data_IF_823930025218
#
_entry.id   IF_823930025218
#
_cell.length_a   1.000
_cell.length_b   1.000
_cell.length_c   1.000
_cell.angle_alpha   90.00
_cell.angle_beta   90.00
_cell.angle_gamma   90.00
#
_symmetry.space_group_name_H-M   'P 1'
#
loop_
_entity.id
_entity.type
_entity.pdbx_description
1 polymer ?
#
# COMPACT_ATOMS: atom_id res chain seq x y z
N UNK A 1 -15.40 16.18 -22.06
CA UNK A 1 -15.82 15.27 -22.75
C UNK A 1 -14.29 14.08 -22.52
N UNK A 2 -14.83 12.45 -22.70
CA UNK A 2 -13.82 12.10 -22.86
C UNK A 2 -13.43 11.11 -24.01
N UNK A 3 -12.42 11.03 -24.06
CA UNK A 3 -11.71 10.35 -25.81
C UNK A 3 -10.80 9.71 -25.26
N UNK A 4 -11.17 8.42 -26.11
CA UNK A 4 -9.48 7.21 -25.88
C UNK A 4 -8.35 7.42 -27.19
N UNK A 5 -7.30 7.69 -26.16
CA UNK A 5 -6.27 8.12 -27.25
C UNK A 5 -5.58 6.77 -27.99
N UNK A 6 -5.26 5.90 -27.37
CA UNK A 6 -4.37 4.90 -26.98
C UNK A 6 -4.63 4.15 -26.22
N UNK A 7 -4.65 2.72 -26.63
CA UNK A 7 -4.55 1.35 -25.76
C UNK A 7 -3.21 0.87 -26.32
N UNK A 8 -2.59 0.39 -25.18
CA UNK A 8 -1.48 -0.44 -25.02
C UNK A 8 -1.22 -1.76 -24.48
N UNK A 9 -1.24 -2.86 -24.80
CA UNK A 9 -1.11 -3.84 -23.71
C UNK A 9 -0.05 -4.06 -23.27
N UNK A 10 0.81 -4.43 -21.77
CA UNK A 10 1.90 -4.12 -20.99
C UNK A 10 1.41 -5.89 -20.19
N UNK A 11 2.59 -5.99 -20.37
CA UNK A 11 3.07 -7.20 -19.59
C UNK A 11 3.20 -7.16 -18.40
N UNK A 12 2.63 -7.83 -17.49
CA UNK A 12 2.50 -7.78 -15.96
C UNK A 12 3.40 -8.83 -15.60
N UNK A 13 3.75 -8.27 -14.16
CA UNK A 13 4.53 -9.50 -13.45
C UNK A 13 3.71 -11.29 -13.01
N UNK A 14 2.56 -11.00 -13.58
CA UNK A 14 1.52 -12.59 -13.50
C UNK A 14 2.10 -13.11 -14.58
N UNK A 15 2.71 -12.94 -15.66
CA UNK A 15 2.81 -13.58 -17.07
C UNK A 15 1.35 -13.01 -17.85
N UNK A 16 0.46 -12.10 -17.56
CA UNK A 16 -0.68 -11.87 -18.23
C UNK A 16 -0.24 -10.30 -18.75
N UNK A 17 -1.25 -9.89 -20.01
CA UNK A 17 -1.02 -8.98 -20.74
C UNK A 17 -2.49 -7.56 -20.19
N UNK A 18 -1.86 -7.35 -19.91
CA UNK A 18 -3.10 -6.20 -19.37
C UNK A 18 -3.19 -4.67 -20.41
N UNK A 19 -4.50 -4.30 -21.05
CA UNK A 19 -4.13 -3.16 -21.58
C UNK A 19 -4.92 -2.22 -20.78
N UNK A 20 -4.02 -1.24 -20.93
CA UNK A 20 -3.80 0.42 -20.56
C UNK A 20 -4.61 1.21 -21.24
N UNK A 21 -5.00 2.30 -21.24
CA UNK A 21 -5.93 3.23 -21.81
C UNK A 21 -5.40 4.28 -21.87
N UNK A 22 -5.07 5.46 -22.61
CA UNK A 22 -4.59 6.77 -22.60
C UNK A 22 -6.19 7.44 -22.76
N UNK A 23 -6.90 8.26 -21.74
CA UNK A 23 -7.87 8.68 -21.68
C UNK A 23 -7.57 10.20 -21.85
N UNK A 24 -8.16 10.81 -22.31
CA UNK A 24 -8.14 12.25 -22.44
C UNK A 24 -9.47 12.47 -21.79
N UNK A 25 -9.55 13.72 -20.52
CA UNK A 25 -10.36 13.83 -19.84
C UNK A 25 -10.26 15.21 -19.39
N UNK A 26 -11.02 16.18 -19.81
CA UNK A 26 -10.99 17.80 -19.79
C UNK A 26 -9.47 18.43 -20.17
N UNK A 27 -9.13 17.87 -20.93
CA UNK A 27 -7.39 18.42 -21.17
C UNK A 27 -6.75 17.81 -20.34
N UNK A 28 -6.52 16.82 -20.17
CA UNK A 28 -5.82 16.46 -19.33
C UNK A 28 -5.57 14.88 -20.08
N UNK A 29 -4.47 14.04 -19.95
CA UNK A 29 -3.88 12.71 -20.51
C UNK A 29 -4.15 12.09 -19.12
N UNK A 30 -4.99 10.90 -18.90
CA UNK A 30 -5.10 10.17 -18.06
C UNK A 30 -5.10 8.72 -18.49
N UNK A 31 -4.36 7.87 -17.25
CA UNK A 31 -4.31 5.94 -17.86
C UNK A 31 -5.23 5.94 -16.86
N UNK A 32 -5.84 4.42 -17.87
CA UNK A 32 -6.75 3.80 -17.14
C UNK A 32 -6.62 2.29 -17.27
N UNK A 33 -7.54 2.10 -16.75
CA UNK A 33 -7.49 0.41 -17.15
C UNK A 33 -8.69 -0.60 -17.21
N UNK A 34 -8.97 -1.35 -17.96
CA UNK A 34 -10.77 -1.58 -18.03
C UNK A 34 -10.28 -3.04 -16.96
N UNK A 35 -11.54 -2.89 -16.16
CA UNK A 35 -12.03 -3.12 -14.87
C UNK A 35 -12.17 -4.71 -14.56
N UNK A 36 -12.94 -5.21 -16.21
CA UNK A 36 -13.00 -6.72 -16.50
C UNK A 36 -11.74 -7.22 -16.34
N UNK A 37 -10.38 -6.70 -16.99
CA UNK A 37 -9.20 -7.34 -17.10
C UNK A 37 -8.29 -6.82 -15.84
N UNK A 38 -8.44 -6.12 -15.04
CA UNK A 38 -7.85 -6.01 -14.19
C UNK A 38 -8.44 -6.78 -12.36
N UNK A 39 -9.94 -7.28 -12.91
CA UNK A 39 -10.46 -8.14 -12.27
C UNK A 39 -9.80 -9.92 -12.36
N UNK A 40 -9.44 -10.07 -13.91
CA UNK A 40 -8.71 -11.35 -14.59
C UNK A 40 -7.33 -11.84 -13.50
N UNK A 41 -6.75 -10.42 -13.61
CA UNK A 41 -5.26 -10.45 -13.63
C UNK A 41 -5.37 -10.34 -11.80
N UNK A 42 -5.99 -9.70 -11.03
CA UNK A 42 -5.86 -9.82 -9.72
C UNK A 42 -6.49 -11.28 -9.50
N UNK A 43 -7.60 -12.34 -9.82
CA UNK A 43 -8.22 -13.24 -9.76
C UNK A 43 -8.84 -12.94 -8.63
N UNK A 44 -9.49 -11.91 -8.93
CA UNK A 44 -11.06 -11.59 -8.57
C UNK A 44 -12.18 -11.64 -9.25
N UNK A 45 -13.31 -11.84 -9.26
CA UNK A 45 -14.71 -12.51 -9.67
C UNK A 45 -14.87 -10.72 -10.03
N UNK A 46 -15.50 -10.93 -11.14
CA UNK A 46 -15.28 -9.17 -12.06
C UNK A 46 -16.87 -8.35 -11.16
N UNK A 47 -17.78 -9.29 -10.18
CA UNK A 47 -18.67 -8.65 -9.82
C UNK A 47 -18.11 -8.32 -8.35
N UNK A 48 -17.17 -8.71 -7.98
CA UNK A 48 -16.39 -8.36 -6.44
C UNK A 48 -15.78 -7.10 -6.28
N UNK A 49 -15.02 -6.84 -7.86
CA UNK A 49 -14.16 -5.94 -8.41
C UNK A 49 -15.23 -4.33 -8.38
N UNK A 50 -16.32 -4.70 -9.24
CA UNK A 50 -17.27 -3.67 -9.53
C UNK A 50 -17.86 -3.14 -7.98
N UNK A 51 -18.41 -4.43 -7.91
CA UNK A 51 -19.36 -4.13 -5.97
C UNK A 51 -18.15 -3.19 -5.28
N UNK A 52 -16.86 -3.63 -5.47
CA UNK A 52 -16.14 -2.74 -4.36
C UNK A 52 -15.86 -1.39 -4.67
N UNK A 53 -16.16 -1.32 -5.85
CA UNK A 53 -15.68 0.66 -6.32
C UNK A 53 -16.81 1.35 -7.04
N UNK A 54 -18.48 0.69 -6.98
CA UNK A 54 -19.59 0.99 -6.63
C UNK A 54 -19.90 1.53 -4.84
N UNK A 55 -19.39 0.77 -4.17
CA UNK A 55 -19.84 0.79 -2.81
C UNK A 55 -18.73 2.15 -2.20
N UNK A 56 -17.91 2.54 -2.58
CA UNK A 56 -16.82 3.18 -2.26
C UNK A 56 -17.35 5.37 -3.26
N UNK A 57 -17.71 5.67 -2.52
CA UNK A 57 -17.76 6.89 -2.97
C UNK A 57 -16.71 7.89 -3.61
N UNK A 58 -15.63 6.93 -3.52
CA UNK A 58 -14.15 8.22 -3.94
C UNK A 58 -13.49 7.02 -4.97
N UNK A 59 -13.73 5.85 -5.14
CA UNK A 59 -13.40 5.01 -6.37
C UNK A 59 -14.54 5.03 -7.23
N UNK A 60 -15.62 5.02 -7.07
CA UNK A 60 -16.74 5.32 -7.82
C UNK A 60 -16.74 6.81 -8.87
N UNK A 61 -16.01 7.83 -8.73
CA UNK A 61 -15.28 9.01 -9.36
C UNK A 61 -14.35 8.69 -10.25
N UNK A 62 -13.71 7.93 -9.86
CA UNK A 62 -12.18 7.12 -10.71
C UNK A 62 -12.85 6.41 -12.07
N UNK A 63 -14.45 6.06 -12.29
CA UNK A 63 -14.97 4.83 -12.79
C UNK A 63 -15.22 5.92 -14.14
N UNK A 64 -14.79 5.55 -15.78
CA UNK A 64 -15.07 6.22 -16.99
C UNK A 64 -15.95 4.91 -17.87
N UNK A 65 -17.22 5.05 -18.38
CA UNK A 65 -17.26 4.19 -19.13
C UNK A 65 -17.26 4.94 -20.68
N UNK A 66 -16.51 4.14 -21.33
CA UNK A 66 -16.10 4.16 -22.60
C UNK A 66 -17.62 3.34 -24.01
N UNK A 67 -17.41 3.71 -24.67
CA UNK A 67 -17.82 2.80 -26.12
C UNK A 67 -16.78 1.91 -26.74
N UNK A 68 -16.09 1.10 -26.57
CA UNK A 68 -15.37 0.56 -26.90
C UNK A 68 -15.43 -0.25 -28.52
N UNK A 69 -15.00 -0.19 -29.53
CA UNK A 69 -15.02 -1.07 -30.58
C UNK A 69 -14.02 -2.72 -30.56
N UNK A 70 -14.50 -3.65 -30.42
CA UNK A 70 -13.52 -4.80 -30.12
C UNK A 70 -14.12 -5.82 -31.32
N UNK A 71 -13.49 -6.34 -32.66
CA UNK A 71 -13.71 -7.03 -33.70
C UNK A 71 -14.83 -6.48 -33.64
N UNK A 72 -14.82 -5.18 -34.51
CA UNK A 72 -16.14 -4.62 -35.39
C UNK A 72 -17.62 -4.12 -34.74
N UNK A 73 -17.39 -5.11 -33.18
CA UNK A 73 -18.75 -4.48 -32.38
C UNK A 73 -18.33 -3.50 -31.17
N UNK A 74 -19.31 -2.62 -31.24
CA UNK A 74 -19.44 -1.57 -30.24
C UNK A 74 -19.71 -2.07 -28.90
N UNK A 75 -18.71 -2.21 -27.88
CA UNK A 75 -19.22 -2.86 -26.74
C UNK A 75 -18.78 -1.71 -25.66
N UNK A 76 -19.78 -1.58 -24.46
CA UNK A 76 -19.63 -0.54 -23.19
C UNK A 76 -18.48 -1.04 -22.29
N UNK A 77 -17.44 -0.64 -22.02
CA UNK A 77 -16.44 -1.57 -21.29
C UNK A 77 -16.23 -0.32 -20.35
N UNK A 78 -15.96 -0.64 -18.59
CA UNK A 78 -15.96 0.30 -18.10
C UNK A 78 -13.96 0.10 -17.53
N UNK A 79 -13.52 1.47 -17.62
CA UNK A 79 -12.32 1.62 -17.54
C UNK A 79 -12.19 2.36 -15.88
N UNK A 80 -11.10 2.22 -15.29
CA UNK A 80 -10.92 2.77 -13.95
C UNK A 80 -9.49 3.81 -13.85
N UNK A 81 -9.70 4.55 -14.17
CA UNK A 81 -8.40 6.05 -14.14
C UNK A 81 -7.27 4.90 -13.05
N UNK A 82 -5.74 5.59 -13.36
CA UNK A 82 -4.88 5.54 -12.12
C UNK A 82 -5.45 5.58 -10.63
N UNK A 83 -5.90 6.68 -10.16
CA UNK A 83 -6.04 6.71 -8.87
C UNK A 83 -7.44 6.06 -8.58
N UNK A 84 -8.07 5.31 -9.12
CA UNK A 84 -9.02 4.37 -8.65
C UNK A 84 -8.08 3.20 -8.64
N UNK A 85 -7.55 2.29 -9.35
CA UNK A 85 -6.53 1.29 -9.89
C UNK A 85 -6.31 0.94 -8.56
N UNK A 86 -5.16 2.39 -7.75
CA UNK A 86 -4.54 2.18 -6.94
C UNK A 86 -4.69 2.38 -5.87
N UNK A 87 -6.38 3.16 -5.67
CA UNK A 87 -7.16 2.60 -4.24
C UNK A 87 -7.55 1.63 -4.58
N UNK A 88 -7.88 0.81 -5.46
CA UNK A 88 -8.73 -0.50 -4.97
C UNK A 88 -7.35 -1.29 -4.65
N UNK A 89 -6.69 -1.39 -5.38
CA UNK A 89 -5.44 -1.88 -4.68
C UNK A 89 -4.95 -1.68 -3.45
N UNK A 90 -4.72 -0.93 -2.87
CA UNK A 90 -4.78 -0.35 -1.27
C UNK A 90 -6.04 -0.77 -0.31
N UNK A 91 -7.31 -0.86 -0.99
CA UNK A 91 -7.63 -1.72 -0.49
C UNK A 91 -8.16 -3.25 -0.46
N UNK A 92 -7.12 -3.53 -0.94
CA UNK A 92 -6.91 -5.20 -0.69
C UNK A 92 -5.75 -5.39 -0.28
N UNK A 93 -6.58 -5.38 1.20
CA UNK A 93 -5.38 -5.87 2.25
C UNK A 93 -5.06 -7.43 2.20
N UNK A 94 -3.74 -7.57 1.79
CA UNK A 94 -3.14 -8.35 1.94
C UNK A 94 -2.64 -9.98 2.95
N UNK A 95 -2.58 -8.79 4.18
CA UNK A 95 -2.58 -9.52 5.27
C UNK A 95 -4.09 -10.06 5.53
N UNK A 96 -5.60 -10.50 4.36
CA UNK A 96 -6.31 -10.84 4.78
C UNK A 96 -6.51 -12.12 4.01
N UNK A 97 -5.90 -11.83 3.08
CA UNK A 97 -5.24 -13.17 1.88
C UNK A 97 -4.36 -14.12 2.85
N UNK A 98 -5.50 -15.40 2.94
CA UNK A 98 -4.76 -16.67 3.48
C UNK A 98 -3.90 -17.17 2.59
N UNK A 99 -4.33 -17.55 1.38
CA UNK A 99 -3.67 -18.08 0.36
C UNK A 99 -2.13 -17.56 -0.14
N UNK A 100 -1.03 -17.96 0.47
CA UNK A 100 0.44 -17.35 0.32
C UNK A 100 0.61 -16.89 -1.34
N UNK A 101 0.46 -18.04 -2.16
CA UNK A 101 0.53 -17.53 -3.68
C UNK A 101 -0.08 -16.46 -4.37
N UNK A 102 -1.64 -16.36 -3.54
CA UNK A 102 -2.58 -15.05 -3.84
C UNK A 102 -1.83 -14.02 -3.31
N UNK A 103 -1.36 -14.25 -2.30
CA UNK A 103 -1.09 -13.16 -1.20
C UNK A 103 0.40 -12.58 -2.24
N UNK A 104 1.26 -12.92 -2.83
CA UNK A 104 2.60 -12.93 -3.62
C UNK A 104 2.19 -11.97 -4.59
N UNK A 105 1.10 -12.68 -5.77
CA UNK A 105 0.72 -12.35 -6.89
C UNK A 105 0.20 -11.21 -6.90
N UNK A 106 -0.75 -10.63 -5.10
CA UNK A 106 -1.16 -9.31 -5.01
C UNK A 106 -0.58 -7.75 -4.92
N UNK A 107 0.80 -9.05 -4.06
CA UNK A 107 2.13 -7.79 -3.55
C UNK A 107 2.33 -7.48 -4.80
N UNK A 108 3.05 -8.72 -5.93
CA UNK A 108 3.81 -8.22 -7.10
C UNK A 108 3.22 -7.17 -8.39
N UNK A 109 1.57 -7.58 -8.34
CA UNK A 109 1.28 -6.27 -8.88
C UNK A 109 0.77 -5.14 -8.60
N UNK A 110 0.85 -5.10 -7.26
CA UNK A 110 0.57 -3.72 -6.54
C UNK A 110 1.70 -2.71 -6.57
N UNK A 111 3.26 -3.43 -6.73
CA UNK A 111 4.60 -3.19 -7.05
C UNK A 111 4.38 -2.39 -8.30
N UNK A 112 4.22 -3.53 -9.33
CA UNK A 112 4.35 -3.13 -10.62
C UNK A 112 3.40 -2.01 -11.12
N UNK A 113 1.82 -2.01 -10.41
CA UNK A 113 1.30 -0.98 -10.56
C UNK A 113 1.38 0.42 -10.21
N UNK A 114 1.94 0.79 -8.92
CA UNK A 114 2.98 1.66 -8.38
C UNK A 114 3.52 2.15 -9.31
N UNK A 115 4.71 1.66 -9.52
CA UNK A 115 5.52 2.11 -10.29
C UNK A 115 5.56 2.31 -11.55
N UNK A 116 4.60 1.00 -12.69
CA UNK A 116 4.29 1.56 -14.11
C UNK A 116 3.60 2.53 -14.29
N UNK A 117 2.44 2.69 -13.71
CA UNK A 117 1.15 3.20 -13.97
C UNK A 117 1.46 4.51 -13.77
N UNK A 118 2.85 5.12 -13.03
CA UNK A 118 2.70 7.06 -12.49
C UNK A 118 4.03 7.15 -13.20
N UNK A 119 5.05 5.99 -14.14
CA UNK A 119 5.55 6.42 -15.04
C UNK A 119 4.90 6.48 -16.59
N UNK A 120 4.25 5.79 -17.02
CA UNK A 120 3.53 5.83 -17.95
C UNK A 120 2.46 7.33 -18.08
N UNK A 121 2.07 8.21 -17.09
CA UNK A 121 1.60 9.10 -16.61
C UNK A 121 2.26 10.48 -17.03
N UNK A 122 3.67 9.91 -16.82
CA UNK A 122 4.54 10.98 -17.43
C UNK A 122 5.83 10.80 -18.83
N UNK A 123 5.74 9.37 -18.90
CA UNK A 123 6.07 8.72 -20.02
C UNK A 123 5.88 9.27 -21.71
N UNK A 124 4.50 9.61 -21.10
CA UNK A 124 3.69 10.36 -22.46
C UNK A 124 4.22 11.98 -22.70
N UNK A 125 5.16 12.77 -22.04
CA UNK A 125 5.56 13.98 -21.59
C UNK A 125 6.98 13.51 -22.53
N UNK A 126 7.18 12.51 -22.09
CA UNK A 126 9.05 12.30 -22.96
C UNK A 126 9.26 11.93 -24.08
N UNK A 127 10.33 13.05 -24.93
CA UNK A 127 10.80 12.59 -26.01
C UNK A 127 11.35 11.42 -26.46
N UNK A 128 11.39 10.42 -26.89
CA UNK A 128 11.65 9.30 -27.03
C UNK A 128 13.39 9.00 -26.87
N UNK A 129 13.96 7.87 -26.10
CA UNK A 129 15.15 8.48 -26.09
C UNK A 129 16.31 7.69 -27.22
N UNK A 130 16.79 8.53 -28.03
CA UNK A 130 17.69 8.80 -28.92
C UNK A 130 18.82 7.64 -28.03
N UNK A 131 19.02 6.58 -28.53
CA UNK A 131 20.21 5.67 -27.84
C UNK A 131 21.86 6.48 -28.23
N UNK A 132 22.04 6.20 -27.27
CA UNK A 132 24.15 6.76 -27.08
C UNK A 132 24.43 8.27 -26.66
N UNK A 133 23.97 8.46 -25.01
CA UNK A 133 25.45 8.84 -24.97
C UNK A 133 25.55 9.26 -22.99
N UNK A 134 26.16 8.48 -22.76
CA UNK A 134 26.59 8.68 -21.08
C UNK A 134 27.31 10.44 -20.88
N UNK A 135 26.58 11.15 -20.13
CA UNK A 135 27.67 12.17 -19.93
C UNK A 135 27.43 11.93 -18.26
N UNK A 136 28.78 12.01 -17.35
CA UNK A 136 28.96 12.16 -16.51
C UNK A 136 28.68 13.53 -15.40
N UNK A 137 28.49 12.95 -13.91
CA UNK A 137 27.34 14.14 -13.14
C UNK A 137 27.86 15.29 -12.90
N UNK A 138 26.90 16.22 -13.64
CA UNK A 138 27.43 17.97 -13.45
C UNK A 138 26.97 18.43 -12.09
N UNK A 139 27.55 19.07 -11.23
CA UNK A 139 26.93 19.86 -9.67
C UNK A 139 25.71 20.35 -10.36
N UNK A 140 24.10 20.18 -9.71
CA UNK A 140 23.06 20.45 -9.82
C UNK A 140 23.44 22.16 -8.97
N UNK A 141 23.31 23.29 -10.36
CA UNK A 141 23.04 24.97 -9.62
C UNK A 141 21.76 25.21 -9.62
N UNK A 142 20.78 24.55 -9.44
CA UNK A 142 19.39 25.01 -9.42
C UNK A 142 18.77 24.35 -7.69
N UNK A 143 18.83 25.31 -6.85
CA UNK A 143 18.01 24.83 -4.81
C UNK A 143 16.68 24.27 -5.67
N UNK A 144 15.85 23.65 -5.40
CA UNK A 144 15.04 22.88 -5.91
C UNK A 144 13.50 23.83 -4.90
N UNK A 145 12.46 24.14 -5.91
CA UNK A 145 11.29 25.18 -5.33
C UNK A 145 11.15 24.98 -3.96
N UNK A 146 11.09 25.46 -2.47
CA UNK A 146 10.84 25.54 -1.50
C UNK A 146 8.85 24.66 -1.46
N UNK A 147 8.83 23.92 -1.55
CA UNK A 147 6.97 23.21 -1.63
C UNK A 147 6.65 23.83 -0.01
N UNK A 148 6.33 25.16 -0.42
CA UNK A 148 4.78 25.73 0.13
C UNK A 148 3.81 24.80 0.88
N UNK A 149 3.94 23.62 1.67
CA UNK A 149 3.11 23.40 2.55
C UNK A 149 2.29 24.00 3.06
N UNK A 150 0.98 24.30 2.78
CA UNK A 150 0.30 25.26 3.56
C UNK A 150 -0.42 24.16 4.45
N UNK A 151 -0.35 24.64 5.76
CA UNK A 151 -0.39 24.37 7.51
C UNK A 151 -1.61 24.41 7.22
N UNK A 152 -2.25 22.97 7.41
CA UNK A 152 -4.09 22.67 8.09
C UNK A 152 -3.28 22.88 8.97
N UNK A 153 -3.54 23.29 10.40
CA UNK A 153 -3.73 23.16 11.60
C UNK A 153 -2.16 22.41 12.29
N UNK A 154 -1.17 23.19 12.58
CA UNK A 154 0.24 22.80 13.58
C UNK A 154 -0.54 22.91 14.88
N UNK A 155 -1.05 21.53 15.02
CA UNK A 155 -0.96 21.06 16.38
C UNK A 155 0.37 20.73 16.85
N UNK A 156 0.69 20.96 18.15
CA UNK A 156 2.07 20.71 18.43
C UNK A 156 2.94 19.69 18.41
N UNK A 157 3.89 19.45 17.07
CA UNK A 157 4.58 18.86 17.03
C UNK A 157 5.42 18.47 17.79
N UNK A 158 6.25 19.25 18.02
CA UNK A 158 7.02 19.21 19.72
C UNK A 158 7.00 18.67 20.65
N UNK A 159 5.37 18.67 21.35
CA UNK A 159 5.13 18.39 22.50
C UNK A 159 4.90 16.50 22.14
N UNK A 160 4.10 16.50 20.48
CA UNK A 160 3.90 15.04 20.26
C UNK A 160 5.16 14.14 20.53
N UNK A 161 6.39 14.95 20.15
CA UNK A 161 7.62 13.87 20.34
C UNK A 161 8.06 13.84 21.09
N UNK A 162 7.91 14.88 22.14
CA UNK A 162 8.48 14.33 23.85
C UNK A 162 7.30 13.20 24.39
N UNK A 163 6.01 13.24 23.98
CA UNK A 163 5.05 12.20 24.29
C UNK A 163 5.44 11.14 23.95
N UNK A 164 5.92 10.75 23.00
CA UNK A 164 6.32 10.06 21.92
C UNK A 164 7.25 8.88 22.38
N UNK A 165 8.35 9.68 22.37
CA UNK A 165 9.66 9.36 23.33
C UNK A 165 9.55 9.00 24.40
N UNK A 166 8.24 9.25 25.43
CA UNK A 166 8.04 8.93 26.65
C UNK A 166 8.84 9.84 27.58
N UNK A 167 8.88 10.79 27.13
CA UNK A 167 9.66 12.41 28.21
C UNK A 167 8.67 12.55 29.17
N UNK A 168 7.29 12.88 28.64
CA UNK A 168 5.79 13.31 28.78
C UNK A 168 4.84 11.72 29.52
N UNK A 169 5.03 11.21 30.65
CA UNK A 169 4.03 9.90 31.49
C UNK A 169 2.59 10.41 31.25
N UNK A 170 1.79 9.33 31.01
CA UNK A 170 0.20 9.45 31.98
C UNK A 170 0.66 9.39 33.18
N UNK A 171 -0.84 9.71 34.40
CA UNK A 171 -1.18 10.18 35.65
C UNK A 171 -0.13 8.80 36.37
N UNK A 172 -0.34 7.55 35.84
CA UNK A 172 0.23 6.59 36.43
C UNK A 172 1.44 6.00 35.89
N UNK A 173 2.62 6.65 35.39
CA UNK A 173 3.87 6.71 34.45
C UNK A 173 3.81 5.60 33.58
N UNK A 174 2.76 5.65 32.75
CA UNK A 174 2.49 4.72 31.73
C UNK A 174 2.65 5.81 29.93
N UNK A 175 3.33 5.03 28.75
CA UNK A 175 3.63 5.83 28.14
C UNK A 175 1.90 6.01 27.38
N UNK A 176 1.52 7.32 26.83
CA UNK A 176 0.66 8.18 26.15
C UNK A 176 0.16 7.20 25.23
N UNK A 177 -1.12 6.95 24.39
CA UNK A 177 -1.42 6.12 23.14
C UNK A 177 -1.75 7.12 22.58
N UNK A 178 -1.66 7.00 21.19
CA UNK A 178 -1.81 7.96 19.86
C UNK A 178 -3.27 8.71 20.16
N UNK A 179 -4.17 8.18 20.86
CA UNK A 179 -5.49 8.46 20.98
C UNK A 179 -5.25 9.66 22.10
N UNK A 180 -4.43 9.84 22.82
CA UNK A 180 -4.15 10.53 24.00
C UNK A 180 -3.17 11.53 23.71
N UNK A 181 -2.26 11.43 23.00
CA UNK A 181 -1.60 12.42 22.46
C UNK A 181 -2.26 13.24 21.22
N UNK A 182 -2.99 12.67 20.70
CA UNK A 182 -3.46 13.35 19.18
C UNK A 182 -4.88 14.52 20.08
N UNK A 183 -5.25 14.27 21.27
CA UNK A 183 -6.04 14.90 21.60
C UNK A 183 -5.80 16.10 22.33
N UNK A 184 -4.88 15.78 23.29
CA UNK A 184 -3.43 16.79 23.53
C UNK A 184 -2.52 17.67 22.71
N UNK A 185 -2.31 17.18 21.60
CA UNK A 185 -1.56 17.90 21.01
C UNK A 185 -2.25 18.60 19.54
N UNK A 186 -3.66 18.23 19.03
CA UNK A 186 -4.12 18.66 17.66
C UNK A 186 -3.16 17.58 16.73
N UNK A 187 -2.58 16.98 16.93
CA UNK A 187 -1.66 16.30 16.07
C UNK A 187 -2.55 14.75 15.30
N UNK A 188 -2.59 14.31 14.01
CA UNK A 188 -3.33 13.38 13.72
C UNK A 188 -2.83 12.17 13.75
N UNK A 189 -3.50 11.06 14.12
CA UNK A 189 -3.61 9.64 14.76
C UNK A 189 -2.34 9.52 13.60
N UNK A 190 -2.24 9.23 11.88
CA UNK A 190 -1.97 9.34 11.09
C UNK A 190 -0.36 10.16 10.96
N UNK A 191 -0.20 10.99 11.53
CA UNK A 191 1.26 11.62 11.44
C UNK A 191 1.88 11.19 12.39
N UNK A 192 0.89 11.12 13.77
CA UNK A 192 1.59 10.02 14.79
C UNK A 192 2.59 9.11 14.33
N UNK A 193 1.87 8.41 13.83
CA UNK A 193 2.51 6.70 13.55
C UNK A 193 3.81 6.94 12.56
N UNK A 194 3.66 8.28 11.70
CA UNK A 194 4.76 8.57 10.76
C UNK A 194 5.82 8.78 12.10
N UNK A 195 5.62 9.75 12.55
CA UNK A 195 6.32 10.45 14.08
C UNK A 195 7.24 8.74 14.38
N UNK A 196 6.47 8.83 15.25
CA UNK A 196 6.83 7.28 16.04
C UNK A 196 7.42 6.26 15.40
N UNK A 197 7.43 6.24 14.28
CA UNK A 197 8.69 5.13 13.26
C UNK A 197 9.13 5.48 12.47
N UNK A 198 9.41 7.19 12.62
CA UNK A 198 10.87 8.06 12.58
C UNK A 198 11.48 8.36 13.41
N UNK A 199 10.99 7.81 14.75
CA UNK A 199 11.99 8.35 16.18
C UNK A 199 12.25 6.83 16.51
N UNK A 200 11.50 5.65 16.03
CA UNK A 200 12.23 4.67 16.51
C UNK A 200 11.73 3.87 17.40
N UNK A 201 10.42 4.88 17.87
CA UNK A 201 9.74 4.68 19.47
C UNK A 201 8.66 4.09 19.02
N UNK A 202 8.07 3.75 17.84
CA UNK A 202 6.91 2.52 17.44
C UNK A 202 6.58 1.25 18.51
N UNK A 203 8.40 0.62 18.64
CA UNK A 203 8.12 -0.23 19.63
C UNK A 203 7.77 -0.43 20.41
N UNK A 204 7.62 0.71 21.47
CA UNK A 204 7.15 1.17 22.93
C UNK A 204 5.87 0.82 23.24
N UNK A 205 4.71 0.71 21.94
CA UNK A 205 3.60 0.80 22.19
C UNK A 205 2.88 0.07 20.92
N UNK A 206 3.59 -1.33 20.49
CA UNK A 206 2.95 -2.56 20.20
C UNK A 206 2.44 -3.20 20.99
N UNK A 207 1.68 -3.83 20.47
CA UNK A 207 0.90 -5.17 21.97
C UNK A 207 1.81 -5.92 22.28
N UNK A 208 1.58 -6.30 23.85
CA UNK A 208 2.76 -7.26 24.41
C UNK A 208 2.59 -8.85 22.69
N UNK A 209 3.59 -9.62 23.20
CA UNK A 209 3.48 -10.58 21.84
C UNK A 209 2.90 -11.62 22.76
N UNK A 210 1.58 -12.04 21.42
CA UNK A 210 0.47 -12.86 21.87
C UNK A 210 0.36 -14.16 22.89
N UNK A 211 0.22 -14.08 23.62
CA UNK A 211 0.14 -15.05 24.94
C UNK A 211 0.27 -16.40 24.33
N UNK A 212 -0.47 -16.47 23.14
CA UNK A 212 -0.39 -18.03 22.33
C UNK A 212 0.56 -19.08 21.72
N UNK A 213 2.02 -18.13 21.96
CA UNK A 213 3.74 -18.25 21.66
C UNK A 213 3.98 -18.65 22.66
N UNK A 214 3.70 -18.04 24.07
CA UNK A 214 4.20 -18.51 25.24
C UNK A 214 3.78 -19.49 26.04
N UNK A 215 2.67 -19.83 25.57
CA UNK A 215 1.76 -20.99 26.06
C UNK A 215 2.06 -22.48 25.62
N UNK A 216 2.69 -22.46 23.64
CA UNK A 216 2.91 -23.43 23.36
C UNK A 216 5.02 -23.63 23.90
N UNK A 217 5.00 -22.71 23.95
CA UNK A 217 6.81 -22.33 24.45
C UNK A 217 6.98 -23.15 25.72
N UNK A 218 5.89 -22.75 26.69
CA UNK A 218 6.08 -23.67 28.12
C UNK A 218 5.49 -24.81 28.25
N UNK A 219 4.59 -25.26 27.40
CA UNK A 219 4.26 -26.91 27.12
C UNK A 219 5.17 -27.50 26.12
N UNK A 220 6.25 -27.16 25.65
CA UNK A 220 7.30 -27.90 24.62
C UNK A 220 8.34 -28.50 26.13
N UNK A 221 8.43 -26.64 27.19
CA UNK A 221 9.30 -27.00 27.82
C UNK A 221 9.06 -27.84 29.48
N UNK A 222 7.80 -28.17 29.34
CA UNK A 222 7.57 -28.87 30.16
C UNK A 222 7.79 -30.19 29.81
N UNK A 223 7.41 -30.61 28.42
CA UNK A 223 7.54 -32.04 27.72
C UNK A 223 9.15 -32.29 27.89
N UNK A 224 10.52 -31.22 27.87
CA UNK A 224 11.80 -31.38 27.68
C UNK A 224 11.96 -31.92 29.17
N UNK A 225 11.40 -31.17 30.27
CA UNK A 225 11.86 -31.15 31.87
C UNK A 225 11.19 -32.52 32.18
N UNK A 226 10.31 -33.85 31.76
CA UNK A 226 10.06 -34.38 32.23
C UNK A 226 10.29 -35.88 31.91
N UNK A 227 10.64 -35.49 30.30
CA UNK A 227 11.72 -36.53 29.56
C UNK A 227 12.82 -36.91 30.37
N UNK A 228 14.09 -35.38 30.27
CA UNK A 228 14.90 -34.94 31.34
C UNK A 228 14.68 -35.60 32.93
N UNK A 229 13.69 -35.57 33.41
CA UNK A 229 13.59 -36.39 34.87
C UNK A 229 12.95 -37.77 34.33
N UNK A 230 12.75 -38.53 33.31
CA UNK A 230 12.33 -40.03 33.35
C UNK A 230 13.67 -40.36 32.78
N UNK A 231 14.96 -39.79 32.28
CA UNK A 231 16.12 -39.84 31.61
C UNK A 231 16.81 -40.64 33.14
N UNK A 232 17.23 -39.45 34.27
CA UNK A 232 17.35 -39.46 35.33
C UNK A 232 17.30 -40.53 36.25
N UNK A 233 15.97 -40.72 36.13
CA UNK A 233 15.30 -42.04 37.39
C UNK A 233 15.90 -43.41 36.43
N UNK A 234 15.92 -43.52 35.22
CA UNK A 234 16.60 -44.56 34.42
C UNK A 234 18.19 -44.61 34.83
N UNK A 235 18.62 -43.41 34.56
CA UNK A 235 20.23 -43.52 35.24
C UNK A 235 20.24 -43.67 36.71
N UNK A 236 19.26 -43.54 37.28
CA UNK A 236 19.09 -43.84 38.99
C UNK A 236 19.01 -45.38 39.39
N UNK A 237 18.58 -46.10 38.58
CA UNK A 237 17.63 -47.37 38.81
C UNK A 237 19.19 -48.62 39.08
N UNK A 238 19.62 -49.18 39.74
CA UNK A 238 20.88 -49.57 39.58
C UNK A 238 20.66 -51.12 38.75
#
# INVERSE_FOLDING_TARGET
MVRLQKVEELETPLGTRLPVAWLELGGRTEVAVPMARLGEVLGYERKNLYGLVDRDPVLSNYRVVLMTTRDGVPHKTAFLQRPGVLGVLAKMDTSRIQDPAKRERVIAFQRWAFETLDRLLFSSMAPQPALFASPSPQPSLFPPPAQTFSPVGRGDRALAERMLKGEIRGPRGELLSYKAISRKTGVPKTTLHNMAKRLGVGHLRAAPPRRSQDRLLAEVLAQQAALLAELARRLRAP
#
